data_IF_234090342411
#
_entry.id   IF_234090342411
#
_cell.length_a   1.000
_cell.length_b   1.000
_cell.length_c   1.000
_cell.angle_alpha   90.00
_cell.angle_beta   90.00
_cell.angle_gamma   90.00
#
_symmetry.space_group_name_H-M   'P 1'
#
loop_
_entity.id
_entity.type
_entity.pdbx_description
1 polymer ?
#
# COMPACT_ATOMS: atom_id res chain seq x y z
N UNK A 1 -6.37 -38.27 14.27
CA UNK A 1 -7.14 -37.20 14.00
C UNK A 1 -6.39 -36.13 13.27
N UNK A 2 -6.51 -35.68 11.37
CA UNK A 2 -5.50 -34.87 10.50
C UNK A 2 -5.25 -34.12 11.01
N UNK A 3 -4.29 -33.55 11.36
CA UNK A 3 -3.73 -32.64 11.70
C UNK A 3 -3.95 -31.30 11.13
N UNK A 4 -4.89 -30.10 10.73
CA UNK A 4 -4.51 -29.59 9.56
C UNK A 4 -3.34 -28.66 9.38
N UNK A 5 -3.18 -29.00 8.00
CA UNK A 5 -1.93 -28.28 7.41
C UNK A 5 -2.03 -26.99 6.79
N UNK A 6 -1.96 -26.16 7.90
CA UNK A 6 -1.91 -24.63 8.29
C UNK A 6 -1.03 -23.77 6.68
N UNK A 7 0.32 -25.01 7.10
CA UNK A 7 1.11 -24.25 5.94
C UNK A 7 0.61 -24.47 4.22
N UNK A 8 -0.38 -25.75 4.13
CA UNK A 8 -0.54 -25.59 3.08
C UNK A 8 -2.26 -24.71 2.10
N UNK A 9 -2.57 -24.54 3.40
CA UNK A 9 -4.07 -23.47 3.89
C UNK A 9 -3.30 -21.71 3.41
N UNK A 10 -2.18 -22.00 3.89
CA UNK A 10 -1.36 -20.46 3.69
C UNK A 10 -1.17 -19.58 2.03
N UNK A 11 -0.48 -21.36 1.62
CA UNK A 11 -0.43 -21.58 0.13
C UNK A 11 -1.70 -21.28 -0.48
N UNK A 12 -2.25 -21.94 -0.73
CA UNK A 12 -3.62 -21.83 -1.82
C UNK A 12 -4.40 -20.56 -1.22
N UNK A 13 -4.14 -19.96 -0.28
CA UNK A 13 -4.77 -18.84 0.13
C UNK A 13 -4.16 -17.36 -0.78
N UNK A 14 -2.25 -17.78 -0.92
CA UNK A 14 -1.69 -16.69 -1.38
C UNK A 14 -2.07 -17.09 -2.85
N UNK A 15 -2.05 -18.39 -3.28
CA UNK A 15 -1.87 -18.74 -4.90
C UNK A 15 -3.35 -18.44 -5.45
N UNK A 16 -4.53 -18.14 -4.34
CA UNK A 16 -5.97 -17.83 -5.15
C UNK A 16 -5.84 -16.00 -4.83
N UNK A 17 -5.63 -15.40 -4.24
CA UNK A 17 -4.62 -13.66 -4.25
C UNK A 17 -4.23 -13.84 -5.61
N UNK A 18 -3.09 -14.23 -5.96
CA UNK A 18 -2.11 -14.41 -7.29
C UNK A 18 -3.24 -14.55 -8.17
N UNK A 19 -4.53 -15.06 -8.32
CA UNK A 19 -4.99 -15.86 -9.27
C UNK A 19 -6.24 -14.62 -9.43
N UNK A 20 -6.46 -14.13 -8.57
CA UNK A 20 -7.74 -13.25 -8.76
C UNK A 20 -7.59 -11.90 -9.77
N UNK A 21 -8.04 -11.71 -10.52
CA UNK A 21 -8.04 -10.29 -11.41
C UNK A 21 -8.73 -9.50 -10.62
N UNK A 22 -9.50 -9.53 -9.70
CA UNK A 22 -9.97 -8.36 -9.31
C UNK A 22 -9.05 -7.54 -8.29
N UNK A 23 -7.99 -8.06 -7.91
CA UNK A 23 -7.17 -7.39 -6.61
C UNK A 23 -6.01 -6.59 -7.77
N UNK A 24 -5.61 -5.79 -7.12
CA UNK A 24 -4.89 -5.08 -7.64
C UNK A 24 -3.27 -5.32 -7.43
N UNK A 25 -2.65 -5.39 -8.29
CA UNK A 25 -1.34 -5.75 -8.12
C UNK A 25 -0.41 -5.33 -7.27
N UNK A 26 -0.06 -4.35 -6.78
CA UNK A 26 0.05 -4.11 -5.81
C UNK A 26 -0.50 -4.36 -4.41
N UNK A 27 -1.61 -4.59 -4.22
CA UNK A 27 -2.17 -5.22 -3.08
C UNK A 27 -1.75 -6.71 -2.90
N UNK A 28 -1.43 -7.39 -3.85
CA UNK A 28 -1.01 -8.62 -4.33
C UNK A 28 0.52 -8.80 -3.50
N UNK A 29 1.41 -8.05 -4.07
CA UNK A 29 2.37 -8.00 -3.58
C UNK A 29 2.88 -7.51 -1.86
N UNK A 30 2.08 -6.69 -1.80
CA UNK A 30 1.76 -5.93 0.06
C UNK A 30 1.65 -7.19 0.52
N UNK A 31 0.50 -8.01 0.51
CA UNK A 31 0.10 -9.15 0.91
C UNK A 31 1.39 -10.05 1.18
N UNK A 32 1.98 -10.32 0.32
CA UNK A 32 3.03 -11.17 0.34
C UNK A 32 4.40 -10.81 0.65
N UNK A 33 4.57 -9.54 0.64
CA UNK A 33 5.32 -8.69 1.60
C UNK A 33 5.11 -8.80 3.07
N UNK A 34 4.02 -8.64 3.77
CA UNK A 34 3.96 -8.53 4.43
C UNK A 34 3.73 -10.04 5.60
N UNK A 35 3.13 -10.94 4.41
CA UNK A 35 3.17 -12.75 4.87
C UNK A 35 4.83 -13.29 5.18
N UNK A 36 6.22 -12.46 4.16
CA UNK A 36 7.43 -12.98 4.74
C UNK A 36 7.58 -12.33 6.15
N UNK A 37 7.42 -10.69 6.13
CA UNK A 37 7.89 -10.24 7.41
C UNK A 37 7.32 -11.08 8.01
N UNK A 38 6.02 -11.71 8.64
CA UNK A 38 5.32 -12.60 9.95
C UNK A 38 6.22 -13.76 9.68
N UNK A 39 6.79 -14.48 8.79
CA UNK A 39 7.28 -15.40 8.79
C UNK A 39 8.91 -15.31 9.96
N UNK A 40 9.22 -13.91 8.87
CA UNK A 40 10.65 -13.73 9.95
C UNK A 40 10.41 -12.77 11.54
N UNK A 41 9.32 -12.56 11.40
CA UNK A 41 8.92 -12.48 12.59
C UNK A 41 8.62 -13.77 13.72
N UNK A 42 8.86 -14.60 12.94
CA UNK A 42 8.02 -16.54 14.05
C UNK A 42 6.25 -16.18 14.50
N UNK A 43 5.95 -15.65 13.73
CA UNK A 43 4.25 -15.52 13.75
C UNK A 43 3.66 -17.11 13.64
N UNK A 44 2.82 -17.47 14.42
CA UNK A 44 2.57 -19.08 14.68
C UNK A 44 1.74 -18.66 12.58
N UNK A 45 2.18 -20.47 11.60
CA UNK A 45 1.42 -21.11 10.86
C UNK A 45 -0.16 -20.60 10.71
N UNK A 46 -1.10 -20.76 12.08
CA UNK A 46 -2.30 -20.55 12.61
C UNK A 46 -2.70 -19.34 12.38
N UNK A 47 -1.75 -18.39 12.57
CA UNK A 47 -2.12 -17.05 12.51
C UNK A 47 -1.85 -16.30 11.76
N UNK A 48 -0.73 -16.92 10.72
CA UNK A 48 -0.72 -16.29 9.17
C UNK A 48 -1.52 -17.00 8.46
N UNK A 49 -2.27 -18.21 8.55
CA UNK A 49 -3.21 -18.53 7.52
C UNK A 49 -4.22 -17.57 7.97
N UNK A 50 -4.55 -17.27 9.21
CA UNK A 50 -6.30 -16.35 9.69
C UNK A 50 -5.96 -15.27 9.21
N UNK A 51 -4.71 -14.42 9.01
CA UNK A 51 -4.75 -13.42 8.05
C UNK A 51 -4.39 -13.35 7.12
N UNK A 52 -3.74 -14.17 6.76
CA UNK A 52 -3.97 -14.25 4.84
C UNK A 52 -5.47 -14.02 4.54
N UNK A 53 -6.32 -15.36 5.44
CA UNK A 53 -7.54 -15.42 4.61
C UNK A 53 -8.24 -13.91 4.94
N UNK A 54 -8.20 -13.25 5.78
CA UNK A 54 -9.04 -12.10 5.95
C UNK A 54 -8.19 -11.22 4.85
N UNK A 55 -7.09 -10.94 4.51
CA UNK A 55 -6.98 -10.04 3.87
C UNK A 55 -7.30 -10.35 2.42
N UNK A 56 -7.18 -11.35 2.14
CA UNK A 56 -7.63 -11.78 0.84
C UNK A 56 -9.28 -11.33 0.51
N UNK A 57 -9.98 -11.52 1.09
CA UNK A 57 -11.55 -10.81 1.58
C UNK A 57 -11.44 -9.59 1.09
N UNK A 58 -10.49 -8.61 2.23
CA UNK A 58 -10.64 -7.38 2.42
C UNK A 58 -10.00 -6.93 0.47
N UNK A 59 -9.13 -7.65 -0.19
CA UNK A 59 -8.48 -7.27 -1.28
C UNK A 59 -9.43 -7.48 -2.12
N UNK A 60 -10.36 -8.60 -1.93
CA UNK A 60 -11.26 -8.95 -3.04
C UNK A 60 -12.34 -7.93 -3.37
N UNK A 61 -12.73 -7.18 -2.15
CA UNK A 61 -13.84 -5.98 -2.17
C UNK A 61 -13.04 -4.66 -2.06
N UNK A 62 -11.71 -4.57 -2.24
CA UNK A 62 -11.74 -3.37 -2.77
C UNK A 62 -10.84 -3.28 -3.81
N UNK A 63 -10.87 -4.25 -4.55
CA UNK A 63 -10.26 -4.83 -5.90
C UNK A 63 -8.99 -4.13 -6.55
N UNK A 64 -9.84 -3.27 -7.44
CA UNK A 64 -8.62 -2.49 -8.29
C UNK A 64 -7.67 -1.25 -7.58
N UNK A 65 -8.65 -0.63 -6.45
CA UNK A 65 -7.92 0.19 -5.70
C UNK A 65 -6.73 -0.23 -4.65
N UNK A 66 -5.74 1.01 -4.54
CA UNK A 66 -4.69 0.30 -4.03
C UNK A 66 -4.98 0.54 -2.23
N UNK A 67 -4.17 -0.51 -1.25
CA UNK A 67 -4.75 -0.59 -0.06
C UNK A 67 -3.71 0.77 1.07
N UNK A 68 -2.45 1.52 0.02
CA UNK A 68 -2.05 2.36 0.34
C UNK A 68 -2.30 3.94 0.22
N UNK A 69 -3.25 3.62 -0.81
CA UNK A 69 -4.28 5.03 -1.15
C UNK A 69 -5.43 4.82 -0.54
N UNK A 70 -6.23 3.91 0.24
CA UNK A 70 -7.58 3.96 0.72
C UNK A 70 -7.26 5.07 2.37
N UNK A 71 -8.15 5.91 2.13
CA UNK A 71 -8.51 7.22 3.04
C UNK A 71 -9.23 6.76 4.44
N UNK A 72 -9.42 6.91 5.69
CA UNK A 72 -10.16 6.77 6.56
C UNK A 72 -11.41 6.46 5.77
N UNK A 73 -12.33 6.90 4.84
CA UNK A 73 -13.93 6.49 4.57
C UNK A 73 -13.62 5.61 3.71
N UNK A 74 -12.79 5.36 3.08
CA UNK A 74 -12.89 4.33 2.26
C UNK A 74 -12.73 2.91 3.08
N UNK A 75 -12.11 2.86 4.15
CA UNK A 75 -11.94 1.84 5.14
C UNK A 75 -12.80 1.98 6.47
N UNK A 76 -13.69 3.23 6.30
CA UNK A 76 -15.19 3.25 6.98
C UNK A 76 -16.39 2.21 6.56
N UNK A 77 -16.37 2.67 5.34
CA UNK A 77 -17.18 1.79 3.98
C UNK A 77 -16.43 0.39 3.76
N UNK A 78 -15.16 -0.28 3.95
CA UNK A 78 -14.94 -1.82 3.90
C UNK A 78 -15.37 -2.37 5.69
N UNK A 79 -15.10 -0.98 6.45
CA UNK A 79 -15.69 -1.91 7.39
C UNK A 79 -17.14 -1.77 7.90
N UNK A 80 -18.02 -1.64 7.03
CA UNK A 80 -19.68 -1.21 7.11
C UNK A 80 -19.98 -2.54 5.85
N UNK A 81 -18.97 -2.92 5.26
CA UNK A 81 -19.72 -3.71 4.71
C UNK A 81 -19.00 -5.35 4.56
N UNK A 82 -18.37 -5.21 5.95
CA UNK A 82 -18.48 -6.37 6.94
C UNK A 82 -19.32 -6.76 7.52
N UNK A 83 -19.97 -5.61 7.89
CA UNK A 83 -21.33 -5.98 8.69
C UNK A 83 -22.73 -6.18 7.88
N UNK A 84 -22.44 -5.68 6.40
CA UNK A 84 -23.38 -6.40 5.53
C UNK A 84 -23.85 -7.58 5.16
N UNK A 85 -22.59 -7.84 5.30
CA UNK A 85 -22.08 -9.39 4.43
C UNK A 85 -22.72 -10.84 5.40
N UNK A 86 -23.49 -10.80 6.61
CA UNK A 86 -23.59 -11.03 7.76
C UNK A 86 -23.24 -12.13 7.86
N UNK A 87 -21.82 -11.22 8.82
CA UNK A 87 -20.44 -12.03 9.52
C UNK A 87 -20.89 -11.72 11.16
N UNK A 88 -20.07 -12.56 11.46
CA UNK A 88 -20.61 -12.24 12.90
C UNK A 88 -19.56 -11.25 13.75
N UNK A 89 -20.24 -10.53 14.64
CA UNK A 89 -19.44 -9.23 15.42
C UNK A 89 -17.72 -9.86 15.95
N UNK A 90 -17.44 -10.78 16.31
CA UNK A 90 -16.64 -11.49 16.28
C UNK A 90 -15.66 -11.53 15.64
N UNK A 91 -15.75 -12.18 14.74
CA UNK A 91 -15.44 -11.89 13.26
C UNK A 91 -15.14 -10.63 12.53
N UNK A 92 -16.41 -9.47 12.88
CA UNK A 92 -15.45 -7.93 12.40
C UNK A 92 -14.57 -7.61 13.30
N UNK A 93 -14.77 -7.95 14.28
CA UNK A 93 -13.54 -7.85 15.36
C UNK A 93 -11.87 -8.17 15.06
N UNK A 94 -12.00 -9.42 14.54
CA UNK A 94 -10.85 -9.68 13.59
C UNK A 94 -10.31 -9.48 12.55
N UNK A 95 -11.30 -9.31 11.50
CA UNK A 95 -10.89 -8.18 10.74
C UNK A 95 -10.81 -7.22 11.17
N UNK A 96 -11.06 -5.94 11.62
CA UNK A 96 -10.54 -4.74 12.26
C UNK A 96 -8.91 -4.97 12.74
N UNK A 97 -9.09 -5.89 13.69
CA UNK A 97 -7.41 -5.92 13.96
C UNK A 97 -6.88 -5.97 12.84
N UNK A 98 -7.18 -6.96 11.82
CA UNK A 98 -6.18 -7.26 11.04
C UNK A 98 -5.38 -6.16 9.71
N UNK A 99 -7.19 -5.19 9.77
CA UNK A 99 -6.78 -4.42 9.11
C UNK A 99 -5.40 -2.79 9.86
N UNK A 100 -5.71 -3.12 11.22
CA UNK A 100 -4.99 -2.50 11.95
C UNK A 100 -3.72 -2.50 11.77
N UNK A 101 -3.59 -4.15 11.96
CA UNK A 101 -1.63 -5.14 11.90
C UNK A 101 -1.47 -4.61 10.55
N UNK A 102 -2.05 -4.59 9.59
CA UNK A 102 -1.21 -4.45 7.71
C UNK A 102 -1.02 -2.77 7.92
N UNK A 103 -2.63 -1.89 8.06
CA UNK A 103 -1.80 -0.30 8.06
C UNK A 103 -0.87 -0.07 9.03
N UNK A 104 -0.57 -0.45 10.37
CA UNK A 104 0.77 -0.22 10.94
C UNK A 104 1.98 -0.52 10.48
N UNK A 105 1.70 -1.98 9.66
CA UNK A 105 3.25 -2.42 8.97
C UNK A 105 3.87 -1.47 7.97
N UNK A 106 2.56 -1.03 7.17
CA UNK A 106 3.10 -0.31 6.32
C UNK A 106 3.51 1.14 6.52
N UNK A 107 3.49 1.69 7.35
CA UNK A 107 3.65 2.84 8.00
C UNK A 107 4.81 2.26 9.22
N UNK A 108 5.59 1.31 8.90
CA UNK A 108 6.85 1.39 9.61
C UNK A 108 6.86 0.91 11.16
N UNK A 109 5.24 0.68 11.62
CA UNK A 109 5.44 0.68 12.93
C UNK A 109 4.17 1.67 13.45
N UNK A 110 3.97 2.74 12.94
CA UNK A 110 3.16 3.71 13.53
C UNK A 110 1.68 3.56 13.02
N UNK A 111 0.69 4.76 14.49
CA UNK A 111 -0.63 3.85 13.75
C UNK A 111 -1.00 4.93 13.05
N UNK A 112 -1.52 4.83 11.77
CA UNK A 112 -1.89 5.63 10.81
C UNK A 112 -3.11 6.55 11.29
N UNK A 113 -3.40 7.48 10.76
CA UNK A 113 -4.45 8.52 11.17
C UNK A 113 -5.67 7.41 10.14
N UNK A 114 -5.72 7.09 9.47
CA UNK A 114 -6.73 6.22 8.69
C UNK A 114 -7.29 4.92 10.11
N UNK A 115 -6.57 4.43 10.33
CA UNK A 115 -7.16 3.29 11.25
C UNK A 115 -7.19 3.66 12.86
N UNK A 116 -7.06 4.68 13.46
CA UNK A 116 -6.76 5.13 14.69
C UNK A 116 -8.43 5.34 15.17
N UNK A 117 -9.27 5.31 14.25
CA UNK A 117 -10.98 5.28 15.28
C UNK A 117 -11.75 3.80 14.75
N UNK A 118 -10.29 2.85 14.39
CA UNK A 118 -11.44 1.79 14.70
C UNK A 118 -11.01 1.32 15.97
N UNK A 119 -11.77 0.85 16.91
CA UNK A 119 -11.73 0.05 17.87
C UNK A 119 -12.06 -1.50 18.00
N UNK A 120 -11.38 -1.94 18.69
CA UNK A 120 -11.79 -3.31 18.89
C UNK A 120 -12.74 -3.65 20.28
N UNK A 121 -13.79 -3.26 19.75
CA UNK A 121 -14.87 -3.10 20.36
C UNK A 121 -16.54 -3.50 19.48
N UNK A 122 -17.38 -4.30 20.17
CA UNK A 122 -18.55 -4.04 19.03
C UNK A 122 -19.18 -2.69 19.38
N UNK A 123 -18.51 -2.22 17.27
CA UNK A 123 -19.20 -1.28 17.23
C UNK A 123 -21.02 -1.81 16.75
N UNK A 124 -21.73 -0.51 17.04
CA UNK A 124 -23.12 -0.87 16.85
C UNK A 124 -23.10 0.00 15.07
N UNK A 125 -23.35 -0.82 14.22
CA UNK A 125 -23.65 -0.58 13.16
C UNK A 125 -24.01 0.55 12.59
N UNK A 126 -25.58 0.75 13.30
CA UNK A 126 -25.83 1.62 13.24
C UNK A 126 -25.64 3.04 13.23
N UNK A 127 -24.03 3.36 13.98
CA UNK A 127 -23.13 4.43 13.58
C UNK A 127 -22.59 4.54 12.86
N UNK A 128 -22.48 3.70 11.74
CA UNK A 128 -21.29 3.31 10.56
C UNK A 128 -21.54 3.38 9.44
N UNK A 129 -23.61 3.98 9.26
CA UNK A 129 -24.09 3.65 7.94
C UNK A 129 -23.99 4.83 7.26
N UNK A 130 -24.32 4.87 5.62
CA UNK A 130 -24.26 5.37 4.85
C UNK A 130 -24.37 6.85 4.81
N UNK A 131 -25.87 6.71 5.53
CA UNK A 131 -26.75 7.89 5.56
C UNK A 131 -26.04 9.07 6.18
N UNK A 132 -25.10 9.04 6.85
CA UNK A 132 -24.38 9.95 7.65
C UNK A 132 -23.38 10.25 6.96
N UNK A 133 -23.06 9.55 6.13
CA UNK A 133 -21.57 10.35 5.09
C UNK A 133 -21.23 10.51 3.64
N UNK A 134 -22.84 10.86 3.26
CA UNK A 134 -23.23 12.16 1.82
C UNK A 134 -23.55 13.01 2.79
N UNK A 135 -23.37 13.63 3.60
CA UNK A 135 -23.80 14.97 4.92
C UNK A 135 -22.52 15.06 5.48
N UNK A 136 -21.13 14.39 5.41
CA UNK A 136 -19.94 14.69 6.52
C UNK A 136 -19.46 15.96 5.67
N UNK A 137 -18.76 16.86 6.40
CA UNK A 137 -18.12 18.19 6.06
C UNK A 137 -16.49 17.66 5.53
N UNK A 138 -16.93 18.11 4.32
CA UNK A 138 -15.35 17.89 3.40
C UNK A 138 -13.99 18.46 4.75
N UNK A 139 -13.20 17.33 4.89
CA UNK A 139 -12.41 17.59 5.73
C UNK A 139 -10.85 18.13 4.69
N UNK A 140 -10.31 19.61 5.23
CA UNK A 140 -8.95 20.22 4.69
C UNK A 140 -7.93 18.93 4.42
N UNK A 141 -7.81 17.92 5.21
CA UNK A 141 -6.64 16.78 5.30
C UNK A 141 -7.04 16.06 3.52
N UNK A 142 -8.37 15.57 3.17
CA UNK A 142 -8.54 15.19 1.87
C UNK A 142 -8.39 16.03 0.38
N UNK A 143 -8.19 17.05 0.26
CA UNK A 143 -7.95 18.15 -0.54
C UNK A 143 -6.18 18.02 -0.59
N UNK A 144 -5.52 17.80 0.76
CA UNK A 144 -3.78 17.84 0.85
C UNK A 144 -3.43 16.27 0.42
N UNK A 145 -4.00 15.22 0.58
CA UNK A 145 -3.92 13.83 0.82
C UNK A 145 -3.39 13.87 -0.92
N UNK A 146 -5.09 14.08 -1.19
CA UNK A 146 -5.00 14.12 -2.67
C UNK A 146 -4.04 14.70 -3.83
N UNK A 147 -4.05 16.21 -3.51
CA UNK A 147 -2.87 16.63 -3.83
C UNK A 147 -1.39 16.38 -3.51
N UNK A 148 -0.98 15.83 -2.45
CA UNK A 148 0.55 14.90 -2.35
C UNK A 148 0.39 13.87 -3.35
N UNK A 149 -0.42 13.21 -3.26
CA UNK A 149 -0.53 11.91 -4.28
C UNK A 149 -0.06 12.10 -5.59
N UNK A 150 -1.27 13.25 -5.57
CA UNK A 150 -0.86 13.98 -7.13
C UNK A 150 0.02 14.60 -7.96
N UNK A 151 0.90 15.46 -6.56
CA UNK A 151 2.52 15.97 -6.76
C UNK A 151 3.44 15.17 -6.37
N UNK A 152 3.86 14.07 -5.92
CA UNK A 152 4.93 13.32 -5.65
C UNK A 152 5.43 12.77 -7.32
N UNK A 153 4.35 12.86 -8.50
CA UNK A 153 4.92 12.58 -9.94
C UNK A 153 5.86 13.67 -10.25
N UNK A 154 5.73 14.95 -9.87
CA UNK A 154 6.30 16.13 -10.09
C UNK A 154 7.69 16.66 -9.39
N UNK A 155 7.38 16.15 -8.13
CA UNK A 155 8.04 17.41 -6.74
C UNK A 155 8.92 15.97 -6.03
N UNK A 156 10.41 16.48 -5.47
CA UNK A 156 11.04 15.96 -4.65
C UNK A 156 10.68 15.50 -3.15
N UNK A 157 11.28 14.46 -2.60
CA UNK A 157 10.56 14.49 -1.00
C UNK A 157 10.93 15.86 -0.30
N UNK A 158 12.10 16.70 -0.41
CA UNK A 158 12.28 18.12 -0.17
C UNK A 158 11.40 18.76 -0.32
N UNK A 159 11.10 19.18 -1.50
CA UNK A 159 10.41 20.03 -2.15
C UNK A 159 8.71 19.81 -1.39
N UNK A 160 8.06 18.32 -1.57
CA UNK A 160 7.22 18.00 -0.83
C UNK A 160 6.63 18.14 0.65
N UNK A 161 8.43 18.32 1.53
CA UNK A 161 8.18 18.79 2.76
C UNK A 161 8.02 20.33 2.91
N UNK A 162 8.60 21.30 1.95
CA UNK A 162 8.17 22.56 2.19
C UNK A 162 7.02 22.81 1.92
N UNK A 163 6.52 22.17 0.33
CA UNK A 163 4.80 22.29 -0.06
C UNK A 163 3.79 22.29 1.05
N UNK A 164 4.17 21.40 1.50
CA UNK A 164 3.05 20.71 2.42
C UNK A 164 3.34 21.02 3.59
N UNK A 165 4.50 21.53 4.33
CA UNK A 165 4.94 22.11 5.67
C UNK A 165 5.54 20.97 6.25
N UNK A 166 5.73 20.04 5.68
CA UNK A 166 6.45 18.27 6.77
C UNK A 166 7.77 18.72 7.14
N UNK A 167 8.48 18.41 8.29
CA UNK A 167 9.72 18.70 8.37
C UNK A 167 10.76 17.88 7.48
N UNK A 168 11.42 18.33 7.03
CA UNK A 168 12.61 18.39 6.27
C UNK A 168 13.26 16.89 6.78
N UNK A 169 13.30 16.26 5.62
CA UNK A 169 13.63 14.69 6.24
C UNK A 169 12.69 13.69 6.93
N UNK A 170 11.44 14.54 6.67
CA UNK A 170 10.43 13.40 7.54
C UNK A 170 10.04 12.59 6.72
N UNK A 171 9.31 11.09 6.92
CA UNK A 171 9.05 9.95 6.18
C UNK A 171 7.45 9.72 5.22
N UNK A 172 7.07 11.12 5.35
CA UNK A 172 5.64 10.96 5.56
C UNK A 172 5.75 11.49 3.59
N UNK A 173 6.69 12.21 2.93
CA UNK A 173 6.59 12.27 1.54
C UNK A 173 6.99 11.12 1.19
N UNK A 174 7.68 10.22 1.64
CA UNK A 174 8.64 9.25 0.81
C UNK A 174 7.17 8.02 0.81
N UNK A 175 5.66 8.15 1.54
CA UNK A 175 4.41 7.68 1.42
C UNK A 175 4.09 7.65 -0.39
N UNK A 176 4.01 8.67 -0.85
CA UNK A 176 3.25 9.53 -1.57
C UNK A 176 4.49 9.44 -3.11
N UNK A 177 6.31 9.07 -2.62
CA UNK A 177 7.22 9.12 -3.55
C UNK A 177 7.05 8.05 -4.29
N UNK A 178 6.92 6.76 -3.24
CA UNK A 178 7.40 5.46 -3.86
C UNK A 178 6.26 5.15 -4.58
N UNK A 179 4.58 5.46 -4.76
CA UNK A 179 4.24 5.53 -5.64
C UNK A 179 3.93 6.67 -6.81
N UNK A 180 4.56 7.25 -6.30
CA UNK A 180 5.39 7.90 -7.93
C UNK A 180 6.43 6.90 -8.72
N UNK A 181 6.17 6.51 -9.60
CA UNK A 181 7.16 5.59 -10.39
C UNK A 181 7.72 6.65 -11.11
N UNK A 182 8.22 7.37 -10.26
CA UNK A 182 9.45 8.90 -11.20
C UNK A 182 10.45 7.97 -12.29
N UNK A 183 9.94 8.69 -13.48
CA UNK A 183 10.41 8.02 -14.75
C UNK A 183 11.82 9.27 -14.55
N UNK A 184 12.95 8.10 -14.06
CA UNK A 184 14.07 7.91 -14.17
C UNK A 184 14.77 8.36 -15.93
N UNK A 185 14.52 7.91 -16.69
CA UNK A 185 14.67 7.91 -18.16
C UNK A 185 14.25 9.15 -18.82
N UNK A 186 13.04 9.83 -18.47
CA UNK A 186 12.98 11.27 -18.94
C UNK A 186 14.09 12.52 -18.36
N UNK A 187 14.01 12.07 -16.69
CA UNK A 187 15.22 13.27 -16.32
C UNK A 187 16.46 12.71 -16.57
N UNK A 188 16.68 11.62 -17.72
CA UNK A 188 18.04 11.50 -18.12
C UNK A 188 18.36 11.63 -19.22
N UNK A 189 16.85 11.66 -20.25
CA UNK A 189 16.89 11.84 -21.62
C UNK A 189 17.24 13.52 -21.27
N UNK A 190 16.11 13.98 -20.57
CA UNK A 190 16.58 16.12 -20.66
C UNK A 190 18.18 16.38 -19.74
N UNK A 191 18.92 15.57 -19.31
CA UNK A 191 19.91 15.78 -18.73
C UNK A 191 21.30 15.22 -20.17
N UNK A 192 20.95 14.74 -20.87
CA UNK A 192 21.67 14.31 -22.45
C UNK A 192 20.98 15.02 -23.13
N UNK A 193 19.79 16.00 -23.17
CA UNK A 193 19.67 17.26 -24.24
C UNK A 193 20.30 18.56 -24.12
N UNK A 194 20.95 18.67 -22.48
CA UNK A 194 21.15 19.73 -22.82
C UNK A 194 22.87 20.12 -23.73
N UNK A 195 23.07 20.97 -23.53
CA UNK A 195 24.11 21.39 -24.86
C UNK A 195 25.70 21.06 -24.51
N UNK A 196 25.52 20.40 -23.15
CA UNK A 196 27.07 19.83 -23.33
C UNK A 196 27.75 18.26 -23.70
N UNK A 197 26.68 17.30 -23.93
CA UNK A 197 27.04 16.41 -24.46
C UNK A 197 26.71 16.17 -25.49
N UNK A 198 27.72 15.35 -26.50
CA UNK A 198 27.49 15.21 -28.02
C UNK A 198 27.28 13.66 -27.42
N UNK A 199 26.43 13.37 -29.00
CA UNK A 199 25.47 11.91 -28.58
C UNK A 199 27.02 11.86 -29.67
N UNK A 200 27.78 10.76 -29.03
CA UNK A 200 28.45 9.47 -29.52
C UNK A 200 27.68 8.92 -31.01
N UNK A 201 27.80 9.03 -31.78
CA UNK A 201 27.44 8.04 -32.90
C UNK A 201 27.44 6.77 -32.80
N UNK A 202 26.77 5.95 -32.92
CA UNK A 202 27.36 4.42 -32.69
C UNK A 202 28.03 3.71 -34.15
N UNK A 203 29.03 4.69 -34.56
CA UNK A 203 30.11 3.73 -34.99
C UNK A 203 31.05 2.97 -34.87
N UNK A 204 31.18 1.82 -34.90
CA UNK A 204 32.47 0.93 -33.95
C UNK A 204 33.44 0.86 -34.19
N UNK A 205 33.53 2.05 -35.35
CA UNK A 205 35.41 2.68 -35.74
C UNK A 205 35.96 3.21 -34.81
N UNK A 206 35.18 4.11 -33.64
CA UNK A 206 36.15 5.58 -33.03
C UNK A 206 36.33 5.04 -31.48
N UNK A 207 35.85 3.47 -31.20
CA UNK A 207 35.89 3.24 -29.73
C UNK A 207 37.50 3.50 -29.21
N UNK A 208 38.42 4.34 -28.79
CA UNK A 208 39.62 3.76 -28.49
C UNK A 208 40.13 2.60 -27.41
N UNK A 209 40.44 1.36 -28.44
CA UNK A 209 40.74 0.20 -28.09
C UNK A 209 41.70 0.44 -26.82
N UNK A 210 41.23 -0.29 -25.56
CA UNK A 210 41.75 -0.26 -24.33
C UNK A 210 43.29 -0.87 -24.79
N UNK A 211 44.38 -0.30 -24.64
CA UNK A 211 45.44 -0.82 -24.71
C UNK A 211 45.57 -2.02 -23.41
N UNK A 212 45.74 -3.08 -24.27
CA UNK A 212 46.46 -4.05 -23.12
C UNK A 212 48.10 -3.97 -23.41
N UNK A 213 48.43 -3.84 -21.68
CA UNK A 213 50.18 -3.76 -21.33
C UNK A 213 50.25 -4.83 -20.37
N UNK A 214 51.39 -5.17 -20.85
CA UNK A 214 51.30 -6.98 -19.87
C UNK A 214 51.38 -6.78 -18.61
#
# INVERSE_FOLDING_TARGET
MPTMDFEAAVARTLEHIDASSGIHPANKKLIHDYHRDMILSDISIAQQQKLMSRFKILAEQVGQARFDELQKEDLVDLVAWLYTRGTTDATVIEYKQAIKQLWKWMNGGEEPEETNWIRRSRSSYAKLLPHNLLEKPVNPHHFRHSRATYLANYLTEAQMCEWFGWARGSRVPGRYVHLSGRDIDHAYVATLAESGYEHISSNPSTLPRSGSSA
#
